data_IF_824957285945
#
_entry.id   IF_824957285945
#
_cell.length_a   1.000
_cell.length_b   1.000
_cell.length_c   1.000
_cell.angle_alpha   90.00
_cell.angle_beta   90.00
_cell.angle_gamma   90.00
#
_symmetry.space_group_name_H-M   'P 1'
#
loop_
_entity.id
_entity.type
_entity.pdbx_description
1 polymer ?
#
# COMPACT_ATOMS: atom_id res chain seq x y z
N UNK A 1 -12.02 33.40 38.88
CA UNK A 1 -10.89 34.56 38.72
C UNK A 1 -10.56 34.04 37.30
N UNK A 2 -11.28 34.72 36.03
CA UNK A 2 -10.87 34.90 34.54
C UNK A 2 -9.81 34.08 34.00
N UNK A 3 -10.01 33.00 32.94
CA UNK A 3 -10.02 33.31 31.12
C UNK A 3 -9.13 33.42 30.86
N UNK A 4 -8.45 32.53 30.50
CA UNK A 4 -8.33 32.76 28.66
C UNK A 4 -8.38 31.10 28.40
N UNK A 5 -9.32 31.03 27.21
CA UNK A 5 -9.34 29.93 26.42
C UNK A 5 -8.77 30.39 25.29
N UNK A 6 -8.33 29.71 24.78
CA UNK A 6 -7.72 30.25 23.19
C UNK A 6 -8.29 28.42 21.83
N UNK A 7 -9.62 27.74 21.99
CA UNK A 7 -10.24 27.86 20.65
C UNK A 7 -9.54 27.88 19.69
N UNK A 8 -8.94 27.48 19.18
CA UNK A 8 -8.73 27.41 17.41
C UNK A 8 -8.95 25.81 16.70
N UNK A 9 -10.03 25.20 16.91
CA UNK A 9 -10.76 24.03 16.31
C UNK A 9 -11.56 24.66 15.01
N UNK A 10 -10.39 25.10 13.69
CA UNK A 10 -10.96 24.98 12.99
C UNK A 10 -11.69 23.97 12.39
N UNK A 11 -12.93 23.81 12.52
CA UNK A 11 -14.04 22.60 12.25
C UNK A 11 -13.53 23.14 10.46
N UNK A 12 -13.38 22.00 10.04
CA UNK A 12 -12.70 21.41 8.36
C UNK A 12 -14.09 21.53 8.05
N UNK A 13 -15.15 22.19 6.95
CA UNK A 13 -15.94 21.85 6.29
C UNK A 13 -15.82 20.62 5.12
N UNK A 14 -16.81 19.75 4.88
CA UNK A 14 -16.74 19.08 4.19
C UNK A 14 -17.14 19.47 3.12
N UNK A 15 -16.16 19.14 2.03
CA UNK A 15 -16.71 19.48 0.68
C UNK A 15 -17.88 19.28 0.12
N UNK A 16 -18.90 18.38 0.59
CA UNK A 16 -19.79 18.60 -0.16
C UNK A 16 -20.96 19.27 0.72
N UNK A 17 -20.90 20.25 1.82
CA UNK A 17 -21.70 21.26 2.41
C UNK A 17 -21.17 22.37 2.15
N UNK A 18 -20.36 22.36 0.90
CA UNK A 18 -20.00 23.99 -0.10
C UNK A 18 -21.39 24.04 -0.89
N UNK A 19 -21.92 25.47 -0.43
CA UNK A 19 -22.93 26.00 -0.57
C UNK A 19 -23.20 25.79 -2.18
N UNK A 20 -22.54 25.86 -2.94
CA UNK A 20 -22.40 25.09 -4.54
C UNK A 20 -22.91 23.78 -4.73
N UNK A 21 -23.04 23.14 -3.75
CA UNK A 21 -22.94 21.49 -4.14
C UNK A 21 -24.08 20.78 -3.01
N UNK A 22 -24.37 21.47 -2.04
CA UNK A 22 -24.94 21.35 -0.78
C UNK A 22 -25.99 20.49 -1.45
N UNK A 23 -27.36 20.89 -2.52
CA UNK A 23 -28.36 20.20 -3.08
C UNK A 23 -27.96 19.45 -3.85
N UNK A 24 -26.93 18.81 -4.61
CA UNK A 24 -26.39 17.94 -5.17
C UNK A 24 -25.92 16.47 -4.31
N UNK A 25 -25.72 17.10 -3.21
CA UNK A 25 -25.62 15.28 -2.22
C UNK A 25 -26.50 15.53 -1.06
N UNK A 26 -27.73 16.28 -1.02
CA UNK A 26 -28.83 16.43 0.36
C UNK A 26 -29.31 15.14 -0.08
N UNK A 27 -29.28 14.04 -1.10
CA UNK A 27 -30.09 12.71 -0.80
C UNK A 27 -29.32 11.60 -0.37
N UNK A 28 -27.91 11.83 -0.24
CA UNK A 28 -27.07 10.76 0.76
C UNK A 28 -27.05 10.42 2.01
N UNK A 29 -26.74 9.42 2.70
CA UNK A 29 -27.10 9.28 4.09
C UNK A 29 -26.27 10.22 5.16
N UNK A 30 -26.18 10.24 6.21
CA UNK A 30 -25.81 11.58 6.88
C UNK A 30 -24.88 10.35 7.63
N UNK A 31 -23.53 10.00 7.82
CA UNK A 31 -22.54 10.19 9.03
C UNK A 31 -20.89 10.18 7.99
N UNK A 32 -20.60 11.12 8.56
CA UNK A 32 -19.74 11.70 7.91
C UNK A 32 -17.97 11.71 8.93
N UNK A 33 -17.23 11.04 8.19
CA UNK A 33 -15.60 11.47 9.15
C UNK A 33 -14.97 12.16 8.35
N UNK A 34 -13.98 13.12 9.18
CA UNK A 34 -13.58 13.66 9.35
C UNK A 34 -12.46 13.93 8.36
N UNK A 35 -12.31 14.34 7.04
CA UNK A 35 -11.20 14.77 6.63
C UNK A 35 -9.72 14.94 6.89
N UNK A 36 -8.87 14.59 6.77
CA UNK A 36 -7.07 14.77 7.20
C UNK A 36 -6.50 15.54 6.10
N UNK A 37 -6.70 16.97 5.72
CA UNK A 37 -5.62 17.64 4.64
C UNK A 37 -4.82 16.72 5.01
N UNK A 38 -3.51 16.43 3.82
CA UNK A 38 -2.47 15.66 3.72
C UNK A 38 -1.22 17.14 4.33
N UNK A 39 -0.91 16.55 5.98
CA UNK A 39 -0.16 17.04 7.08
C UNK A 39 1.10 17.68 5.96
N UNK A 40 1.19 19.33 5.99
CA UNK A 40 2.93 19.67 5.62
C UNK A 40 3.66 19.56 6.43
N UNK A 41 4.31 18.73 6.69
CA UNK A 41 5.33 18.37 7.16
C UNK A 41 6.61 17.57 6.52
N UNK A 42 7.11 17.72 5.93
CA UNK A 42 8.16 17.24 5.11
C UNK A 42 9.77 18.06 5.29
N UNK A 43 10.17 18.03 6.30
CA UNK A 43 11.60 18.55 6.17
C UNK A 43 12.40 17.05 5.32
N UNK A 44 12.15 17.17 4.27
CA UNK A 44 13.15 15.75 3.59
C UNK A 44 14.07 16.66 3.43
N UNK A 45 15.51 15.89 3.64
CA UNK A 45 16.75 16.56 3.11
C UNK A 45 17.06 16.27 1.66
N UNK A 46 17.52 17.26 1.13
CA UNK A 46 17.62 17.42 -0.15
C UNK A 46 18.37 15.87 -0.91
N UNK A 47 17.84 15.44 -1.97
CA UNK A 47 19.12 14.62 -3.00
C UNK A 47 19.91 14.77 -3.40
N UNK A 48 20.95 14.29 -2.88
CA UNK A 48 22.31 14.61 -3.17
C UNK A 48 22.79 14.38 -4.72
N UNK A 49 23.11 15.13 -5.64
CA UNK A 49 23.51 14.99 -7.00
C UNK A 49 24.93 14.30 -6.67
N UNK A 50 25.49 13.47 -7.73
CA UNK A 50 26.62 12.82 -7.70
C UNK A 50 27.79 13.97 -7.44
N UNK A 51 28.46 14.11 -6.41
CA UNK A 51 29.41 15.45 -6.33
C UNK A 51 31.06 14.59 -6.67
N UNK A 52 31.34 14.97 -7.84
CA UNK A 52 32.83 14.41 -8.36
C UNK A 52 33.83 14.71 -7.54
N UNK A 53 33.35 15.79 -6.27
CA UNK A 53 34.55 15.92 -5.03
C UNK A 53 34.48 15.86 -3.77
N UNK A 54 33.41 14.22 -3.78
CA UNK A 54 33.06 14.07 -2.44
C UNK A 54 34.53 13.00 -1.72
N UNK A 55 34.64 13.88 -0.42
CA UNK A 55 35.99 12.92 0.34
C UNK A 55 35.76 11.90 0.50
N UNK A 56 36.90 10.78 0.59
CA UNK A 56 36.96 9.42 0.88
C UNK A 56 35.90 9.74 2.38
N UNK A 57 36.31 10.76 3.39
CA UNK A 57 35.11 10.54 4.75
C UNK A 57 34.27 10.79 4.16
N UNK A 58 33.54 11.27 3.67
CA UNK A 58 32.03 11.72 2.89
C UNK A 58 31.81 10.29 2.72
N UNK A 59 32.13 9.25 1.67
CA UNK A 59 31.94 8.34 1.31
C UNK A 59 31.94 7.49 2.55
N UNK A 60 32.60 7.39 3.27
CA UNK A 60 32.44 6.44 4.62
C UNK A 60 31.44 6.81 5.45
N UNK A 61 31.53 7.75 5.82
CA UNK A 61 30.36 8.08 6.68
C UNK A 61 28.75 7.93 5.96
N UNK A 62 28.43 8.60 4.71
CA UNK A 62 27.29 8.02 3.98
C UNK A 62 27.45 6.48 3.75
N UNK A 63 28.42 5.44 3.87
CA UNK A 63 28.19 3.88 3.75
C UNK A 63 27.68 3.75 4.85
N UNK A 64 28.21 4.47 6.28
CA UNK A 64 27.75 3.84 7.57
C UNK A 64 26.46 4.05 7.43
N UNK A 65 25.94 5.12 7.50
CA UNK A 65 24.33 5.90 7.58
C UNK A 65 23.82 4.86 6.76
N UNK A 66 24.36 4.46 5.46
CA UNK A 66 23.37 3.54 4.48
C UNK A 66 23.55 1.95 5.70
N UNK A 67 24.66 1.34 6.13
CA UNK A 67 24.29 0.12 6.54
C UNK A 67 23.60 0.66 8.35
N UNK A 68 23.60 1.26 8.97
CA UNK A 68 22.82 1.98 10.19
C UNK A 68 21.14 1.84 9.07
N UNK A 69 21.21 2.30 8.31
CA UNK A 69 19.81 2.51 7.70
C UNK A 69 19.21 1.32 7.39
N UNK A 70 20.16 0.12 6.74
CA UNK A 70 19.82 -1.08 6.59
C UNK A 70 19.58 -2.17 7.60
N UNK A 71 19.95 -1.93 9.28
CA UNK A 71 19.68 -2.33 10.39
C UNK A 71 18.70 -2.03 10.17
N UNK A 72 18.25 -0.68 10.95
CA UNK A 72 16.63 -0.34 11.26
C UNK A 72 15.83 -1.02 9.98
N UNK A 73 15.81 -0.84 9.11
CA UNK A 73 15.10 -1.91 8.01
C UNK A 73 14.50 -3.03 8.70
N UNK A 74 15.73 -3.72 8.06
CA UNK A 74 16.22 -5.02 8.84
C UNK A 74 15.20 -5.62 9.85
N UNK A 75 15.73 -4.77 10.78
CA UNK A 75 15.27 -5.20 12.01
C UNK A 75 13.91 -4.89 12.38
N UNK A 76 13.45 -3.60 11.71
CA UNK A 76 11.61 -3.25 11.93
C UNK A 76 10.71 -4.32 11.40
N UNK A 77 11.10 -4.62 9.84
CA UNK A 77 10.75 -6.33 8.97
C UNK A 77 10.67 -7.22 9.68
N UNK A 78 12.05 -7.74 10.32
CA UNK A 78 12.25 -8.62 11.16
C UNK A 78 11.81 -8.92 12.55
N UNK A 79 11.16 -7.95 13.28
CA UNK A 79 10.60 -8.27 14.52
C UNK A 79 9.35 -7.81 14.17
N UNK A 80 8.61 -8.99 14.34
CA UNK A 80 6.88 -9.58 14.04
C UNK A 80 7.09 -11.02 15.02
N UNK A 81 5.82 -11.02 15.47
CA UNK A 81 5.01 -12.39 16.47
C UNK A 81 5.92 -13.54 15.27
N UNK A 82 4.91 -13.22 14.44
CA UNK A 82 5.54 -14.53 13.67
C UNK A 82 7.38 -15.20 13.49
N UNK A 83 7.80 -14.07 13.63
CA UNK A 83 9.24 -13.96 13.07
C UNK A 83 9.89 -14.58 14.66
N UNK A 84 9.42 -14.22 16.13
CA UNK A 84 9.55 -14.95 17.29
C UNK A 84 9.22 -16.41 16.95
N UNK A 85 8.01 -16.38 16.85
CA UNK A 85 7.46 -17.93 16.57
C UNK A 85 7.80 -18.71 15.81
N UNK A 86 8.64 -18.74 14.14
CA UNK A 86 9.62 -19.18 13.70
C UNK A 86 10.22 -19.61 14.28
N UNK A 87 11.72 -18.48 15.33
CA UNK A 87 12.88 -18.89 15.63
C UNK A 87 12.78 -19.35 16.67
N UNK A 88 11.47 -19.57 17.91
CA UNK A 88 11.07 -20.61 18.76
C UNK A 88 11.23 -21.89 18.25
N UNK A 89 10.62 -22.16 16.77
CA UNK A 89 10.15 -23.74 16.20
C UNK A 89 11.75 -24.27 16.05
N UNK A 90 12.54 -23.11 15.23
CA UNK A 90 13.83 -23.38 14.73
C UNK A 90 14.87 -23.75 15.51
N UNK A 91 14.58 -23.26 17.01
CA UNK A 91 15.83 -23.74 17.82
C UNK A 91 15.63 -24.59 18.46
N UNK A 92 13.68 -24.87 18.53
CA UNK A 92 12.85 -26.25 19.18
C UNK A 92 13.19 -27.58 18.73
N UNK A 93 12.82 -27.39 17.40
CA UNK A 93 12.64 -28.68 16.90
C UNK A 93 14.34 -29.57 16.30
N UNK A 94 15.69 -28.95 16.30
CA UNK A 94 16.75 -29.49 16.32
C UNK A 94 17.11 -30.22 17.75
N UNK A 95 16.76 -29.13 18.54
CA UNK A 95 17.39 -29.75 20.14
C UNK A 95 16.75 -30.54 20.17
N UNK A 96 15.31 -30.79 19.90
CA UNK A 96 14.35 -31.88 20.60
C UNK A 96 14.59 -32.91 19.74
N UNK A 97 15.16 -33.52 18.15
CA UNK A 97 15.76 -34.47 17.36
C UNK A 97 17.29 -34.80 18.04
N UNK A 98 17.94 -33.71 19.02
CA UNK A 98 19.44 -33.67 19.46
C UNK A 98 18.85 -35.02 20.58
N UNK A 99 18.08 -34.49 21.64
CA UNK A 99 18.16 -35.08 22.64
C UNK A 99 16.85 -36.64 22.38
N UNK A 100 16.29 -36.79 21.71
CA UNK A 100 15.57 -37.45 20.93
C UNK A 100 16.63 -39.02 20.19
N UNK A 101 17.16 -39.39 21.46
CA UNK A 101 18.05 -40.68 20.89
C UNK A 101 17.25 -41.99 20.94
N UNK A 102 15.96 -42.47 19.86
CA UNK A 102 15.53 -43.75 20.15
C UNK A 102 16.88 -44.61 19.88
N UNK A 103 16.40 -45.85 20.67
CA UNK A 103 17.65 -47.10 20.39
C UNK A 103 17.03 -47.90 19.74
N UNK A 104 18.17 -48.33 18.84
CA UNK A 104 18.10 -48.84 17.38
C UNK A 104 17.92 -50.34 17.82
N UNK A 105 17.78 -51.29 17.13
CA UNK A 105 17.17 -52.63 17.30
C UNK A 105 19.01 -53.07 17.93
N UNK A 106 19.86 -52.75 17.72
CA UNK A 106 21.22 -52.77 18.33
C UNK A 106 21.00 -52.65 19.69
N UNK A 107 20.18 -51.82 19.96
CA UNK A 107 20.27 -51.59 21.82
C UNK A 107 21.72 -49.69 21.36
N UNK A 108 22.22 -49.47 20.75
CA UNK A 108 22.72 -48.01 20.81
C UNK A 108 21.79 -46.93 20.84
N UNK A 109 22.00 -45.84 21.36
CA UNK A 109 21.25 -44.87 21.06
C UNK A 109 22.13 -44.04 20.51
N UNK A 110 21.15 -43.73 19.27
CA UNK A 110 21.48 -42.82 17.89
C UNK A 110 21.11 -41.81 17.91
N UNK A 111 21.40 -40.77 17.35
CA UNK A 111 20.21 -39.83 16.99
C UNK A 111 19.94 -39.85 15.87
N UNK A 112 18.48 -39.44 15.94
CA UNK A 112 17.54 -39.46 14.82
C UNK A 112 18.21 -38.33 13.83
N UNK A 113 18.94 -38.66 13.08
CA UNK A 113 19.39 -37.96 12.10
C UNK A 113 19.25 -38.48 10.57
N UNK A 114 19.20 -37.61 9.41
CA UNK A 114 18.62 -37.75 7.96
C UNK A 114 19.35 -36.99 6.94
N UNK A 115 20.25 -37.36 5.83
CA UNK A 115 20.48 -37.00 5.01
C UNK A 115 19.30 -36.39 4.13
N UNK A 116 18.28 -34.83 4.40
CA UNK A 116 17.40 -34.06 3.31
C UNK A 116 18.26 -33.20 2.34
N UNK A 117 17.26 -33.67 1.37
CA UNK A 117 17.17 -32.42 0.08
C UNK A 117 16.81 -31.48 0.65
N UNK A 118 17.63 -30.37 0.05
CA UNK A 118 17.16 -28.81 0.05
C UNK A 118 16.03 -28.23 -0.96
N UNK A 119 16.29 -29.03 -1.86
CA UNK A 119 15.58 -29.01 -3.34
C UNK A 119 14.02 -28.89 -3.42
N UNK A 120 13.52 -29.52 -2.12
CA UNK A 120 11.52 -29.38 -1.46
C UNK A 120 11.74 -27.81 -1.75
N UNK A 121 12.47 -27.90 -0.95
CA UNK A 121 11.90 -26.42 0.16
C UNK A 121 12.60 -24.90 -0.94
N UNK A 122 13.51 -25.06 -1.69
CA UNK A 122 13.75 -24.12 -2.77
C UNK A 122 12.71 -24.25 -3.82
N UNK A 123 12.15 -25.38 -4.23
CA UNK A 123 10.85 -25.24 -5.52
C UNK A 123 9.65 -24.40 -4.50
N UNK A 124 9.29 -25.32 -3.56
CA UNK A 124 8.09 -25.45 -3.55
C UNK A 124 7.56 -24.05 -2.00
N UNK A 125 8.92 -23.37 -1.60
CA UNK A 125 8.89 -22.25 -1.01
C UNK A 125 9.33 -21.07 -1.78
N UNK A 126 10.63 -21.14 -2.20
CA UNK A 126 11.33 -19.86 -2.43
C UNK A 126 10.71 -19.40 -3.99
N UNK A 127 10.55 -20.49 -4.41
CA UNK A 127 10.07 -19.72 -6.31
C UNK A 127 8.95 -19.16 -6.08
N UNK A 128 7.62 -19.76 -5.12
CA UNK A 128 6.72 -18.84 -4.75
C UNK A 128 6.61 -17.50 -4.58
N UNK A 129 7.41 -17.43 -3.48
CA UNK A 129 7.57 -16.52 -3.16
C UNK A 129 7.80 -15.22 -4.02
N UNK A 130 9.09 -15.68 -4.40
CA UNK A 130 10.16 -14.51 -5.67
C UNK A 130 8.67 -14.13 -6.61
N UNK A 131 7.98 -15.39 -7.01
CA UNK A 131 6.72 -15.06 -7.85
C UNK A 131 6.18 -13.98 -7.02
N UNK A 132 5.57 -13.41 -5.83
CA UNK A 132 4.36 -12.73 -5.37
C UNK A 132 5.38 -11.54 -5.34
N UNK A 133 6.50 -11.25 -4.99
CA UNK A 133 7.49 -10.34 -5.01
C UNK A 133 7.41 -9.72 -5.97
N UNK A 134 7.25 -10.25 -7.37
CA UNK A 134 7.65 -9.53 -8.86
C UNK A 134 6.02 -8.94 -8.99
N UNK A 135 5.28 -10.29 -8.31
CA UNK A 135 3.81 -9.96 -8.25
C UNK A 135 3.27 -8.07 -7.73
N UNK A 136 4.05 -8.15 -6.39
CA UNK A 136 4.33 -6.72 -5.61
C UNK A 136 4.66 -5.70 -6.23
N UNK A 137 5.46 -5.50 -7.09
CA UNK A 137 6.29 -4.96 -7.72
C UNK A 137 5.62 -4.15 -9.10
N UNK A 138 5.25 -5.35 -9.76
CA UNK A 138 3.84 -5.06 -11.08
C UNK A 138 3.13 -4.30 -10.82
N UNK A 139 2.02 -4.69 -9.32
CA UNK A 139 1.45 -4.11 -9.21
C UNK A 139 1.41 -2.31 -9.01
N UNK A 140 2.53 -2.06 -7.82
CA UNK A 140 3.15 -0.74 -7.79
C UNK A 140 3.37 -0.36 -8.95
N UNK A 141 3.92 -0.80 -9.73
CA UNK A 141 4.21 0.49 -10.71
C UNK A 141 3.17 0.50 -11.70
N UNK A 142 2.34 -0.31 -11.65
CA UNK A 142 0.45 -0.42 -12.20
C UNK A 142 -0.53 0.48 -11.57
N UNK A 143 -0.14 0.99 -10.56
CA UNK A 143 -0.37 2.31 -9.38
C UNK A 143 0.01 3.29 -9.78
N UNK A 144 1.15 3.45 -10.21
CA UNK A 144 2.43 4.83 -10.48
C UNK A 144 1.43 4.91 -11.96
N UNK A 145 1.65 4.36 -12.83
CA UNK A 145 0.87 4.43 -13.64
C UNK A 145 -0.55 4.86 -13.83
N UNK A 146 -1.21 4.61 -13.34
CA UNK A 146 -2.91 4.68 -12.89
C UNK A 146 -3.17 6.43 -12.26
N UNK A 147 -2.09 6.61 -11.46
CA UNK A 147 -2.09 8.25 -10.41
C UNK A 147 -1.50 9.35 -11.57
N UNK A 148 -0.31 8.66 -11.99
CA UNK A 148 0.32 9.99 -13.33
C UNK A 148 -0.94 10.03 -14.23
N UNK A 149 -1.93 9.39 -15.20
CA UNK A 149 -2.91 9.24 -16.16
C UNK A 149 -3.98 10.01 -15.08
N UNK A 150 -4.39 9.54 -14.24
CA UNK A 150 -5.57 10.51 -13.20
C UNK A 150 -4.95 11.75 -13.02
N UNK A 151 -3.92 12.22 -12.83
CA UNK A 151 -3.82 13.62 -12.49
C UNK A 151 -3.44 14.22 -13.59
N UNK A 152 -3.21 13.63 -14.47
CA UNK A 152 -2.94 14.52 -16.49
C UNK A 152 -4.77 14.92 -16.71
N UNK A 153 -5.16 13.79 -16.39
CA UNK A 153 -6.88 13.79 -16.74
C UNK A 153 -7.70 14.85 -15.92
N UNK A 154 -6.90 14.98 -14.69
CA UNK A 154 -7.94 15.43 -13.88
C UNK A 154 -7.44 17.12 -14.49
N UNK A 155 -6.44 17.44 -14.26
CA UNK A 155 -5.77 18.94 -14.53
C UNK A 155 -6.59 19.92 -16.07
N UNK A 156 -6.49 18.18 -16.99
CA UNK A 156 -6.76 18.76 -18.21
C UNK A 156 -8.59 19.27 -18.04
N UNK A 157 -9.19 17.96 -17.59
CA UNK A 157 -10.63 18.41 -17.04
C UNK A 157 -11.08 19.69 -16.34
N UNK A 158 -10.04 20.54 -15.52
CA UNK A 158 -10.46 21.48 -14.98
C UNK A 158 -9.85 22.85 -16.29
N UNK A 159 -8.48 22.80 -17.43
CA UNK A 159 -8.29 23.59 -18.07
C UNK A 159 -9.47 23.75 -18.91
N UNK A 160 -9.96 22.13 -19.32
CA UNK A 160 -11.21 22.24 -20.36
C UNK A 160 -12.92 23.01 -19.87
N UNK A 161 -12.67 23.19 -18.12
CA UNK A 161 -13.72 24.06 -17.93
C UNK A 161 -13.52 25.15 -17.73
N UNK A 162 -11.89 26.05 -17.70
CA UNK A 162 -11.59 27.14 -17.07
C UNK A 162 -10.95 27.92 -18.62
N UNK A 163 -10.64 26.97 -19.98
CA UNK A 163 -9.18 27.97 -20.48
C UNK A 163 -9.97 27.71 -22.02
N UNK A 164 -11.05 26.43 -22.30
CA UNK A 164 -11.55 25.80 -23.34
C UNK A 164 -12.47 27.67 -24.05
N UNK A 165 -11.96 27.84 -24.84
CA UNK A 165 -13.23 28.64 -26.35
C UNK A 165 -13.71 28.14 -26.95
N UNK A 166 -14.77 28.40 -27.18
CA UNK A 166 -15.71 27.81 -28.38
C UNK A 166 -16.22 29.26 -29.08
N UNK A 167 -16.22 29.78 -29.46
CA UNK A 167 -15.88 31.15 -30.42
C UNK A 167 -17.32 31.94 -30.00
N UNK A 168 -17.75 32.70 -30.83
CA UNK A 168 -18.69 33.92 -30.32
C UNK A 168 -19.47 33.71 -28.99
N UNK A 169 -18.67 33.68 -28.06
CA UNK A 169 -18.86 34.38 -26.57
C UNK A 169 -19.80 33.42 -25.32
N UNK A 170 -20.24 32.33 -25.64
CA UNK A 170 -20.75 31.36 -25.28
C UNK A 170 -20.04 30.82 -23.59
N UNK A 171 -18.65 31.27 -23.30
CA UNK A 171 -18.32 31.29 -22.34
C UNK A 171 -18.61 32.06 -21.03
N UNK A 172 -18.93 33.43 -22.33
CA UNK A 172 -18.80 34.78 -20.95
C UNK A 172 -20.48 34.56 -20.16
N UNK A 173 -21.33 33.72 -20.83
CA UNK A 173 -22.41 33.16 -20.44
C UNK A 173 -22.69 32.27 -19.25
N UNK A 174 -21.26 31.45 -18.98
CA UNK A 174 -21.84 31.10 -18.08
C UNK A 174 -21.63 31.18 -16.54
N UNK A 175 -22.17 30.45 -15.76
CA UNK A 175 -22.62 31.33 -14.45
C UNK A 175 -21.05 31.68 -13.90
N UNK A 176 -20.87 32.46 -13.03
CA UNK A 176 -20.04 32.55 -12.01
C UNK A 176 -19.40 31.48 -11.79
N UNK A 177 -20.30 30.95 -10.87
CA UNK A 177 -19.99 29.36 -9.84
C UNK A 177 -19.40 28.43 -10.90
N UNK A 178 -19.52 28.18 -12.16
CA UNK A 178 -19.03 27.26 -13.60
C UNK A 178 -17.67 26.49 -13.10
N UNK A 179 -16.79 27.21 -13.27
CA UNK A 179 -15.65 26.76 -12.85
C UNK A 179 -15.02 26.75 -11.87
N UNK A 180 -15.45 27.41 -10.21
CA UNK A 180 -15.41 27.14 -9.18
C UNK A 180 -15.78 25.68 -8.58
N UNK A 181 -17.24 25.76 -9.19
CA UNK A 181 -18.05 24.04 -9.06
C UNK A 181 -17.15 23.35 -9.60
N UNK A 182 -16.39 23.45 -11.19
CA UNK A 182 -15.90 22.01 -11.38
C UNK A 182 -14.67 21.92 -11.10
N UNK A 183 -13.99 22.69 -9.92
CA UNK A 183 -12.58 22.39 -9.53
C UNK A 183 -13.32 22.08 -8.18
N UNK A 184 -14.08 22.45 -7.66
CA UNK A 184 -14.76 21.85 -6.04
C UNK A 184 -15.18 20.40 -5.95
N UNK A 185 -15.65 20.24 -7.34
CA UNK A 185 -15.90 18.57 -7.74
C UNK A 185 -14.54 17.74 -8.08
N UNK A 186 -14.06 18.32 -8.73
CA UNK A 186 -12.49 17.14 -9.04
C UNK A 186 -12.09 17.34 -7.69
N UNK A 187 -11.41 18.60 -6.96
CA UNK A 187 -10.73 18.22 -5.75
C UNK A 187 -11.53 17.41 -4.69
N UNK A 188 -12.88 17.45 -4.39
CA UNK A 188 -13.57 16.25 -3.49
C UNK A 188 -13.33 14.64 -4.44
N UNK A 189 -13.87 14.66 -5.59
CA UNK A 189 -13.46 13.34 -5.90
C UNK A 189 -11.81 12.98 -5.69
N UNK A 190 -11.25 13.67 -5.79
CA UNK A 190 -9.69 13.57 -6.03
C UNK A 190 -9.26 13.06 -4.03
N UNK A 191 -10.06 13.65 -2.91
CA UNK A 191 -9.98 13.64 -1.52
C UNK A 191 -10.50 12.46 -1.09
N UNK A 192 -12.06 12.23 -1.85
CA UNK A 192 -12.52 10.85 -1.79
C UNK A 192 -11.65 9.54 -2.15
N UNK A 193 -11.43 9.55 -2.75
CA UNK A 193 -10.05 8.54 -3.76
C UNK A 193 -8.63 8.93 -2.64
N UNK A 194 -8.59 9.43 -2.21
CA UNK A 194 -7.28 9.40 -1.65
C UNK A 194 -7.59 8.73 -0.27
N UNK A 195 -8.70 8.92 0.49
CA UNK A 195 -9.46 8.49 1.66
C UNK A 195 -9.36 7.23 1.71
N UNK A 196 -10.16 6.31 0.10
CA UNK A 196 -9.96 5.01 0.22
C UNK A 196 -8.48 4.37 0.03
N UNK A 197 -7.56 5.17 -0.69
CA UNK A 197 -6.91 4.14 -0.71
C UNK A 197 -5.93 4.38 0.37
N UNK A 198 -6.18 5.51 1.63
CA UNK A 198 -5.15 4.89 2.87
C UNK A 198 -5.91 4.05 3.61
N UNK A 199 -7.11 3.34 3.03
CA UNK A 199 -8.28 3.05 4.35
C UNK A 199 -6.89 1.87 4.68
N UNK A 200 -7.27 0.90 6.23
CA UNK A 200 -6.32 0.00 6.45
C UNK A 200 -7.04 -1.53 5.65
N UNK A 201 -6.10 -2.18 5.27
CA UNK A 201 -6.52 -3.57 4.73
C UNK A 201 -7.76 -4.46 5.25
N UNK A 202 -9.17 -4.36 4.55
CA UNK A 202 -9.72 -5.08 5.55
C UNK A 202 -10.57 -6.90 4.88
N UNK A 203 -9.65 -6.88 3.51
CA UNK A 203 -9.68 -7.92 2.66
C UNK A 203 -8.85 -9.60 3.13
N UNK A 204 -8.22 -8.99 4.28
CA UNK A 204 -7.38 -10.50 4.10
C UNK A 204 -8.02 -11.63 5.21
N UNK A 205 -7.33 -12.35 5.15
CA UNK A 205 -7.95 -13.50 5.32
C UNK A 205 -8.74 -13.95 7.16
N UNK A 206 -8.17 -13.22 7.67
CA UNK A 206 -9.00 -12.90 8.82
C UNK A 206 -9.88 -12.29 9.56
N UNK A 207 -10.31 -11.51 8.15
CA UNK A 207 -11.77 -10.77 7.85
C UNK A 207 -13.10 -12.21 7.31
N UNK A 208 -12.01 -13.19 6.92
CA UNK A 208 -13.03 -14.21 6.06
C UNK A 208 -13.43 -14.86 7.22
N UNK A 209 -12.53 -15.25 8.22
CA UNK A 209 -12.71 -16.66 9.40
C UNK A 209 -12.73 -16.17 10.17
N UNK A 210 -12.36 -15.07 10.88
CA UNK A 210 -12.85 -15.05 12.49
C UNK A 210 -13.85 -14.06 12.49
N UNK A 211 -14.72 -13.99 13.98
CA UNK A 211 -16.10 -12.67 14.23
C UNK A 211 -15.70 -11.96 14.06
N UNK A 212 -14.79 -11.33 15.20
CA UNK A 212 -14.44 -10.07 15.15
C UNK A 212 -13.89 -9.58 13.79
N UNK A 213 -12.74 -9.71 13.53
CA UNK A 213 -12.54 -9.34 11.68
C UNK A 213 -13.28 -9.72 10.73
N UNK A 214 -14.75 -9.68 10.36
CA UNK A 214 -16.01 -10.01 9.96
C UNK A 214 -16.53 -8.72 10.33
N UNK A 215 -16.70 -8.49 11.22
CA UNK A 215 -17.40 -7.58 12.24
C UNK A 215 -16.71 -6.00 11.31
N UNK A 216 -15.25 -5.83 12.03
CA UNK A 216 -14.24 -4.86 11.43
C UNK A 216 -14.64 -4.74 9.82
N UNK A 217 -14.58 -5.42 9.58
CA UNK A 217 -14.79 -5.77 7.47
C UNK A 217 -16.20 -5.31 7.34
N UNK A 218 -17.38 -5.49 7.91
CA UNK A 218 -18.11 -4.98 8.00
C UNK A 218 -18.42 -3.34 7.65
N UNK A 219 -17.62 -2.62 8.79
CA UNK A 219 -17.48 -1.01 9.20
C UNK A 219 -17.21 -0.66 7.84
N UNK A 220 -15.67 -1.53 7.92
CA UNK A 220 -15.11 -0.46 6.66
C UNK A 220 -15.94 -0.86 4.66
N UNK A 221 -16.50 -1.92 5.19
CA UNK A 221 -17.38 -2.23 3.14
C UNK A 221 -18.26 -1.00 3.47
N UNK A 222 -18.90 -0.70 4.59
CA UNK A 222 -19.93 0.14 4.56
C UNK A 222 -19.52 1.88 4.08
N UNK A 223 -18.26 2.50 4.44
CA UNK A 223 -17.33 3.49 4.58
C UNK A 223 -16.84 3.18 2.79
N UNK A 224 -16.53 2.04 2.37
CA UNK A 224 -16.41 2.21 1.01
C UNK A 224 -17.82 2.22 -0.06
N UNK A 225 -18.78 1.88 0.06
CA UNK A 225 -19.82 1.73 -0.33
C UNK A 225 -20.13 3.49 -0.28
N UNK A 226 -20.44 3.84 0.82
CA UNK A 226 -20.41 5.50 0.66
C UNK A 226 -19.32 6.34 -0.13
N UNK A 227 -18.30 5.87 0.26
CA UNK A 227 -17.03 6.72 -1.10
C UNK A 227 -17.06 6.29 -2.24
N UNK A 228 -17.70 5.20 -2.81
CA UNK A 228 -18.19 5.24 -4.09
C UNK A 228 -19.48 5.83 -4.71
N UNK A 229 -20.55 5.83 -3.68
CA UNK A 229 -21.51 6.38 -4.18
C UNK A 229 -21.62 8.46 -4.27
N UNK A 230 -20.74 8.53 -3.43
CA UNK A 230 -20.21 10.36 -3.45
C UNK A 230 -19.48 10.13 -4.36
N UNK A 231 -18.04 9.73 -4.60
CA UNK A 231 -17.45 9.91 -6.46
C UNK A 231 -18.64 9.42 -7.31
N UNK A 232 -19.55 8.78 -7.59
CA UNK A 232 -20.18 8.25 -8.78
C UNK A 232 -20.87 9.52 -8.60
N UNK A 233 -22.11 10.46 -7.56
CA UNK A 233 -22.55 11.81 -7.41
C UNK A 233 -21.72 13.16 -8.30
N UNK A 234 -20.72 12.33 -7.91
CA UNK A 234 -19.58 13.94 -8.52
C UNK A 234 -18.95 13.80 -9.79
N UNK A 235 -18.99 12.45 -10.21
CA UNK A 235 -18.97 12.37 -11.87
C UNK A 235 -20.12 12.41 -12.70
N UNK A 236 -21.36 11.96 -12.51
CA UNK A 236 -22.49 12.98 -12.59
C UNK A 236 -22.69 14.62 -12.60
N UNK A 237 -22.45 14.94 -11.51
CA UNK A 237 -22.22 16.39 -11.43
C UNK A 237 -21.21 17.09 -12.48
N UNK A 238 -19.98 16.53 -12.80
CA UNK A 238 -19.59 17.01 -14.02
C UNK A 238 -19.44 16.48 -15.41
N UNK A 239 -20.50 15.62 -15.59
CA UNK A 239 -21.67 15.04 -16.43
C UNK A 239 -22.08 16.67 -16.67
N UNK A 240 -23.16 16.82 -15.94
CA UNK A 240 -23.94 18.47 -15.56
C UNK A 240 -23.23 19.69 -16.29
N UNK A 241 -21.88 19.85 -15.87
CA UNK A 241 -21.25 20.68 -16.35
C UNK A 241 -21.24 21.08 -17.73
N UNK A 242 -20.83 20.03 -18.67
CA UNK A 242 -20.72 19.70 -20.06
C UNK A 242 -21.70 20.02 -20.24
N UNK A 243 -23.35 19.74 -19.83
CA UNK A 243 -24.61 19.51 -20.55
C UNK A 243 -24.44 21.41 -20.45
N UNK A 244 -24.28 21.97 -19.55
CA UNK A 244 -24.66 23.33 -18.81
C UNK A 244 -23.63 24.48 -20.14
N UNK A 245 -22.37 23.44 -20.79
CA UNK A 245 -21.59 24.39 -21.71
C UNK A 245 -22.18 23.82 -23.14
N UNK A 246 -22.65 22.70 -23.44
CA UNK A 246 -23.27 22.81 -24.33
C UNK A 246 -24.92 23.53 -24.91
N UNK A 247 -25.37 24.09 -23.40
CA UNK A 247 -27.01 24.94 -23.45
C UNK A 247 -26.82 26.19 -23.87
N UNK A 248 -25.33 26.60 -23.92
CA UNK A 248 -24.49 27.96 -23.94
C UNK A 248 -23.92 27.83 -25.72
N UNK A 249 -23.75 26.76 -26.54
CA UNK A 249 -23.17 26.74 -27.86
C UNK A 249 -22.45 25.93 -27.81
N UNK A 250 -21.78 25.29 -26.89
CA UNK A 250 -20.75 24.35 -26.87
C UNK A 250 -20.89 23.40 -28.02
N UNK A 251 -19.80 23.42 -29.07
CA UNK A 251 -20.26 21.89 -29.99
C UNK A 251 -19.75 20.48 -29.66
N UNK A 252 -21.25 19.69 -30.20
CA UNK A 252 -21.10 18.51 -29.77
C UNK A 252 -19.65 17.90 -30.13
N UNK A 253 -18.96 18.38 -30.64
CA UNK A 253 -17.84 17.23 -30.87
C UNK A 253 -16.58 17.77 -30.19
N UNK A 254 -16.55 18.69 -29.06
CA UNK A 254 -15.91 19.35 -28.38
C UNK A 254 -16.15 18.37 -27.02
N UNK A 255 -17.92 18.57 -26.63
CA UNK A 255 -18.46 18.35 -25.69
C UNK A 255 -18.47 16.84 -25.33
N UNK A 256 -18.25 16.01 -26.23
CA UNK A 256 -18.07 14.70 -26.40
C UNK A 256 -16.55 14.11 -26.07
N UNK A 257 -15.61 15.10 -26.77
CA UNK A 257 -14.23 14.86 -26.14
C UNK A 257 -14.06 15.16 -24.64
N UNK A 258 -14.62 16.36 -24.20
CA UNK A 258 -14.83 16.14 -22.90
C UNK A 258 -15.80 15.33 -21.48
N UNK A 259 -16.77 14.42 -22.32
CA UNK A 259 -17.25 13.60 -21.52
C UNK A 259 -16.38 12.23 -21.87
N UNK A 260 -15.40 12.28 -22.76
CA UNK A 260 -14.07 11.41 -23.06
C UNK A 260 -13.16 11.68 -22.20
N UNK A 261 -12.67 12.65 -21.45
CA UNK A 261 -12.08 12.91 -20.56
C UNK A 261 -12.69 12.22 -18.99
N UNK A 262 -14.08 12.31 -18.92
CA UNK A 262 -14.66 12.09 -17.67
C UNK A 262 -14.38 10.49 -17.45
N UNK A 263 -15.16 9.87 -18.78
CA UNK A 263 -15.10 8.20 -18.61
C UNK A 263 -13.50 7.85 -18.50
N UNK A 264 -12.49 8.71 -19.00
CA UNK A 264 -11.20 8.03 -18.96
C UNK A 264 -10.69 8.40 -17.41
N UNK A 265 -11.23 9.43 -16.59
CA UNK A 265 -10.46 9.78 -15.18
C UNK A 265 -11.20 8.66 -14.12
N UNK A 266 -12.70 8.32 -14.67
CA UNK A 266 -14.18 7.27 -13.94
C UNK A 266 -12.78 6.03 -14.23
N UNK A 267 -12.28 5.58 -15.22
CA UNK A 267 -11.67 4.24 -15.46
C UNK A 267 -10.68 4.16 -14.59
N UNK A 268 -9.47 5.51 -14.68
CA UNK A 268 -8.44 5.34 -14.00
C UNK A 268 -8.23 5.46 -12.70
N UNK A 269 -10.09 6.36 -11.41
CA UNK A 269 -10.29 5.76 -10.27
C UNK A 269 -10.34 4.21 -9.91
N UNK A 270 -11.67 3.87 -11.28
CA UNK A 270 -11.49 2.44 -10.56
C UNK A 270 -10.31 1.61 -10.93
N UNK A 271 -9.82 1.48 -11.90
CA UNK A 271 -8.39 1.35 -11.64
C UNK A 271 -7.64 1.03 -10.20
N UNK A 272 -7.59 2.01 -10.12
CA UNK A 272 -7.21 2.52 -8.55
C UNK A 272 -7.54 1.60 -7.35
N UNK A 273 -8.72 2.05 -7.48
CA UNK A 273 -9.83 0.85 -6.40
C UNK A 273 -9.59 -0.55 -6.20
N UNK A 274 -9.82 -1.52 -7.55
CA UNK A 274 -9.13 -2.05 -8.35
C UNK A 274 -7.64 -2.56 -7.73
N UNK A 275 -6.76 -1.68 -7.62
CA UNK A 275 -5.75 -2.25 -7.04
C UNK A 275 -5.37 -1.98 -5.83
N UNK A 276 -5.97 -1.60 -5.08
CA UNK A 276 -6.50 -1.30 -3.84
C UNK A 276 -7.36 -2.65 -3.07
N UNK A 277 -8.49 -2.91 -3.87
CA UNK A 277 -9.13 -4.30 -2.69
C UNK A 277 -8.95 -5.77 -3.55
N UNK A 278 -8.48 -5.89 -4.77
CA UNK A 278 -8.21 -7.49 -5.26
C UNK A 278 -6.59 -8.20 -5.17
N UNK A 279 -6.46 -8.00 -4.43
CA UNK A 279 -4.91 -7.85 -4.12
C UNK A 279 -4.33 -9.55 -4.28
N UNK A 280 -2.67 -9.47 -4.05
CA UNK A 280 -2.13 -11.03 -4.20
C UNK A 280 -2.72 -12.36 -3.56
N UNK A 281 -2.87 -13.46 -4.16
CA UNK A 281 -3.80 -14.60 -3.95
C UNK A 281 -3.51 -14.66 -2.57
N UNK A 282 -4.53 -14.60 -1.47
CA UNK A 282 -4.43 -15.00 -0.28
C UNK A 282 -4.05 -16.00 0.26
N UNK A 283 -4.48 -17.22 -0.51
CA UNK A 283 -3.81 -18.91 -0.25
C UNK A 283 -2.92 -18.92 -0.16
N UNK A 284 -2.08 -18.53 -1.25
CA UNK A 284 -0.72 -18.66 -1.65
C UNK A 284 0.39 -18.06 -0.23
N UNK A 285 0.06 -16.84 0.05
CA UNK A 285 0.61 -16.32 1.15
C UNK A 285 -0.02 -17.33 2.16
N UNK A 286 -0.88 -17.70 2.60
CA UNK A 286 -0.96 -18.34 4.10
C UNK A 286 -0.82 -19.67 3.85
N UNK A 287 -0.03 -20.36 2.51
CA UNK A 287 0.15 -21.34 2.17
C UNK A 287 1.83 -21.10 2.92
N UNK A 288 2.34 -20.12 2.28
CA UNK A 288 3.82 -19.67 2.41
C UNK A 288 4.22 -19.46 4.07
N UNK A 289 3.29 -18.77 4.97
CA UNK A 289 3.72 -18.84 6.15
C UNK A 289 3.37 -19.73 7.22
N UNK A 290 2.43 -20.76 6.83
CA UNK A 290 2.38 -21.91 7.42
C UNK A 290 3.68 -23.27 7.23
N UNK A 291 4.15 -23.30 5.46
CA UNK A 291 5.48 -23.92 5.67
C UNK A 291 6.46 -23.06 6.17
N UNK A 292 6.67 -21.97 6.39
CA UNK A 292 8.14 -21.56 6.51
C UNK A 292 7.99 -22.15 8.31
N UNK A 293 7.02 -22.17 8.58
CA UNK A 293 6.61 -22.39 10.29
C UNK A 293 6.80 -24.04 10.72
N UNK A 294 6.20 -24.61 9.41
CA UNK A 294 6.55 -26.18 9.45
C UNK A 294 7.94 -26.79 9.09
N UNK A 295 8.65 -25.76 8.35
CA UNK A 295 9.68 -26.31 7.57
C UNK A 295 10.74 -27.00 9.09
N UNK A 296 10.79 -26.29 10.33
CA UNK A 296 12.15 -26.45 10.84
C UNK A 296 11.87 -27.83 11.46
N UNK A 297 10.70 -27.94 11.56
CA UNK A 297 9.97 -29.38 12.15
C UNK A 297 10.60 -30.73 11.00
N UNK A 298 10.20 -30.12 9.74
CA UNK A 298 10.58 -31.24 8.79
C UNK A 298 12.19 -31.19 8.66
N UNK A 299 13.19 -30.17 8.95
CA UNK A 299 13.98 -30.36 8.34
C UNK A 299 15.06 -30.47 9.87
N UNK A 300 14.98 -30.55 11.14
CA UNK A 300 15.33 -31.19 12.12
C UNK A 300 16.52 -31.71 12.44
N UNK A 301 16.19 -33.26 11.82
CA UNK A 301 16.88 -34.26 11.26
C UNK A 301 18.10 -34.20 10.31
N UNK A 302 18.23 -32.81 10.09
CA UNK A 302 18.80 -32.63 8.65
C UNK A 302 20.26 -31.80 9.41
N UNK A 303 19.89 -30.61 10.21
CA UNK A 303 20.74 -30.35 10.96
C UNK A 303 21.24 -30.85 12.15
N UNK A 304 20.67 -32.09 12.93
CA UNK A 304 21.38 -33.15 13.30
C UNK A 304 22.51 -34.23 12.83
N UNK A 305 22.07 -34.46 11.33
CA UNK A 305 22.90 -35.20 10.56
C UNK A 305 24.28 -34.34 10.00
N UNK A 306 24.01 -33.09 9.94
CA UNK A 306 25.54 -32.07 9.99
C UNK A 306 26.73 -32.59 11.28
N UNK A 307 25.43 -32.42 12.45
CA UNK A 307 26.62 -32.88 13.53
C UNK A 307 27.35 -34.14 13.66
N UNK A 308 26.35 -35.40 12.77
CA UNK A 308 26.98 -37.05 13.27
C UNK A 308 27.31 -36.99 11.96
N UNK A 309 27.66 -36.21 11.05
CA UNK A 309 28.91 -36.59 9.46
C UNK A 309 29.73 -36.68 10.03
N UNK A 310 30.53 -37.83 9.17
CA UNK A 310 31.65 -38.08 9.75
C UNK A 310 32.85 -36.60 9.96
N UNK A 311 33.17 -35.58 8.93
CA UNK A 311 34.22 -34.64 8.85
C UNK A 311 34.41 -34.35 10.48
N UNK A 312 33.34 -34.36 11.84
CA UNK A 312 33.71 -33.67 12.97
C UNK A 312 33.81 -32.58 13.19
N UNK A 313 33.69 -31.66 12.80
CA UNK A 313 34.24 -30.23 12.86
C UNK A 313 32.78 -29.38 13.50
N UNK A 314 31.62 -29.21 13.36
CA UNK A 314 30.18 -28.95 13.48
C UNK A 314 29.75 -29.34 14.59
N UNK A 315 29.56 -28.11 15.70
CA UNK A 315 29.15 -27.90 16.87
C UNK A 315 27.54 -28.22 16.95
N UNK A 316 26.84 -28.57 18.33
CA UNK A 316 25.70 -28.18 18.41
C UNK A 316 25.00 -26.82 18.23
N UNK A 317 26.08 -26.07 18.37
CA UNK A 317 25.93 -24.64 18.50
C UNK A 317 25.95 -23.65 16.89
N UNK A 318 26.88 -24.42 16.19
CA UNK A 318 26.51 -24.14 14.75
C UNK A 318 25.31 -24.93 14.26
N UNK A 319 24.73 -26.11 14.35
CA UNK A 319 23.57 -26.62 13.55
C UNK A 319 22.23 -25.45 14.49
N UNK A 320 22.60 -25.31 15.51
CA UNK A 320 21.35 -23.85 15.92
C UNK A 320 21.17 -23.20 15.18
N UNK A 321 22.35 -22.11 15.10
CA UNK A 321 22.56 -21.10 14.23
C UNK A 321 22.15 -21.24 13.03
N UNK A 322 22.46 -22.28 12.59
CA UNK A 322 22.15 -22.82 10.88
C UNK A 322 20.96 -22.52 10.77
N UNK A 323 19.78 -23.70 11.86
CA UNK A 323 18.58 -23.31 11.57
C UNK A 323 17.92 -22.06 11.75
N UNK A 324 18.09 -21.21 13.25
CA UNK A 324 17.65 -20.28 13.51
C UNK A 324 18.11 -19.32 12.26
N UNK A 325 19.07 -19.40 11.49
CA UNK A 325 19.22 -18.00 10.13
C UNK A 325 18.63 -18.26 8.95
N UNK A 326 18.56 -19.50 8.86
CA UNK A 326 17.31 -20.48 7.49
C UNK A 326 16.37 -19.99 7.72
N UNK A 327 16.08 -20.16 9.12
CA UNK A 327 14.29 -19.96 9.06
C UNK A 327 13.85 -18.27 9.31
N UNK A 328 14.67 -17.52 9.92
CA UNK A 328 14.97 -16.19 10.05
C UNK A 328 15.02 -15.60 8.67
N UNK A 329 15.76 -16.02 7.78
CA UNK A 329 16.29 -15.67 6.85
C UNK A 329 14.90 -16.08 6.00
N UNK A 330 14.04 -16.74 5.76
CA UNK A 330 13.04 -17.18 4.80
C UNK A 330 11.53 -16.13 5.80
N UNK A 331 11.45 -16.16 6.91
CA UNK A 331 10.29 -15.75 7.20
C UNK A 331 10.71 -14.04 7.03
N UNK A 332 11.54 -13.83 6.83
CA UNK A 332 12.09 -12.17 6.96
C UNK A 332 11.80 -11.91 5.12
N UNK A 333 12.48 -12.84 3.97
CA UNK A 333 11.50 -12.34 2.99
C UNK A 333 9.85 -12.44 2.77
N UNK A 334 9.42 -13.62 3.71
CA UNK A 334 7.55 -13.85 3.74
C UNK A 334 7.54 -12.24 3.94
N UNK A 335 8.13 -11.52 5.51
CA UNK A 335 7.47 -9.81 5.82
C UNK A 335 7.66 -9.01 4.77
N UNK A 336 8.82 -8.92 4.05
CA UNK A 336 9.03 -7.69 3.06
C UNK A 336 7.99 -8.25 1.84
N UNK A 337 8.09 -9.51 1.55
CA UNK A 337 6.54 -9.56 0.52
C UNK A 337 5.21 -9.07 1.07
N UNK A 338 5.17 -9.59 2.48
CA UNK A 338 3.92 -8.98 2.66
C UNK A 338 3.80 -6.95 2.96
N UNK A 339 5.11 -6.65 3.29
CA UNK A 339 5.04 -5.23 3.22
C UNK A 339 5.02 -4.63 2.09
N UNK A 340 5.25 -5.03 0.61
CA UNK A 340 5.10 -4.59 -0.42
C UNK A 340 3.44 -5.24 -1.13
N UNK A 341 2.90 -5.78 -0.99
CA UNK A 341 1.40 -6.30 -0.97
C UNK A 341 0.13 -5.18 -1.31
N UNK A 342 0.28 -4.08 -0.43
CA UNK A 342 -0.15 -3.22 -0.47
C UNK A 342 0.31 -1.92 -0.85
N UNK A 343 0.94 -0.96 -2.28
CA UNK A 343 1.46 0.09 -2.85
C UNK A 343 0.91 1.28 -2.36
N UNK A 344 -0.20 1.43 -1.33
CA UNK A 344 -0.30 3.13 -1.00
C UNK A 344 -0.22 3.22 0.60
N UNK A 345 0.01 1.63 1.65
CA UNK A 345 0.44 1.84 2.54
C UNK A 345 1.98 2.41 2.99
N UNK A 346 2.61 3.45 3.93
CA UNK A 346 4.16 3.17 4.52
C UNK A 346 4.68 2.11 4.76
N UNK A 347 3.70 1.13 5.07
CA UNK A 347 4.77 -0.60 5.47
C UNK A 347 5.60 -0.72 4.42
N UNK A 348 5.64 -0.81 3.60
CA UNK A 348 6.10 -0.99 2.30
C UNK A 348 7.19 -0.10 2.29
N UNK A 349 8.79 0.49 2.86
CA UNK A 349 9.11 1.50 2.42
C UNK A 349 9.80 2.20 0.97
N UNK A 350 9.10 1.10 0.29
CA UNK A 350 9.00 1.23 -1.52
C UNK A 350 7.33 1.52 -1.76
N UNK A 351 6.32 1.86 -0.77
CA UNK A 351 5.34 2.30 -1.71
C UNK A 351 5.31 3.49 -2.29
N UNK A 352 3.87 3.44 -3.10
CA UNK A 352 3.88 5.13 -3.31
C UNK A 352 3.59 6.23 -2.14
N UNK A 353 4.22 7.11 -3.02
CA UNK A 353 3.87 8.38 -1.66
C UNK A 353 2.79 8.96 -2.38
N UNK A 354 1.61 8.17 -1.67
CA UNK A 354 0.44 8.93 -1.81
C UNK A 354 0.09 10.82 -1.52
N UNK A 355 0.73 10.81 -0.11
CA UNK A 355 0.73 12.26 0.20
C UNK A 355 1.26 13.46 -0.92
N UNK A 356 2.41 12.99 -1.09
CA UNK A 356 3.16 13.66 -1.52
C UNK A 356 2.29 13.76 -3.28
N UNK A 357 1.85 12.99 -4.14
CA UNK A 357 1.50 12.63 -4.98
C UNK A 357 -0.08 13.64 -5.23
N UNK A 358 -1.09 13.34 -4.40
CA UNK A 358 -2.03 14.18 -3.89
C UNK A 358 -1.74 15.45 -3.81
N UNK A 359 -1.09 16.01 -2.84
CA UNK A 359 -0.51 17.33 -2.15
C UNK A 359 -0.05 18.03 -3.81
N UNK A 360 0.65 17.07 -4.65
CA UNK A 360 1.70 17.95 -6.40
C UNK A 360 0.06 18.23 -7.25
N UNK A 361 -1.15 17.09 -6.84
CA UNK A 361 -1.70 17.37 -7.66
C UNK A 361 -2.80 18.43 -7.70
N UNK A 362 -3.14 18.31 -6.45
CA UNK A 362 -4.13 19.75 -5.84
C UNK A 362 -3.63 21.12 -5.91
N UNK A 363 -2.39 21.06 -5.58
CA UNK A 363 -1.59 22.05 -6.16
C UNK A 363 -1.34 22.74 -7.88
N UNK A 364 -1.61 21.42 -8.76
CA UNK A 364 -1.50 21.56 -10.11
C UNK A 364 -2.79 22.12 -10.17
N UNK A 365 -4.09 21.82 -9.57
CA UNK A 365 -5.62 22.50 -9.54
C UNK A 365 -5.57 23.52 -9.33
N UNK A 366 -5.23 24.37 -8.09
CA UNK A 366 -5.12 25.81 -7.51
C UNK A 366 -4.24 26.32 -8.77
N UNK A 367 -2.86 25.93 -9.08
CA UNK A 367 -2.19 26.34 -10.20
C UNK A 367 -3.50 27.01 -11.20
N UNK A 368 -4.40 26.23 -11.81
CA UNK A 368 -5.04 26.22 -13.29
C UNK A 368 -5.85 26.99 -12.78
N UNK A 369 -6.54 26.89 -11.27
CA UNK A 369 -7.40 27.87 -11.15
C UNK A 369 -7.65 28.43 -9.65
N UNK A 370 -6.77 29.40 -9.49
CA UNK A 370 -6.41 30.07 -8.19
C UNK A 370 -7.13 30.22 -7.06
#
# INVERSE_FOLDING_TARGET
MRSHGSDSTTTSRDWTDDPLLRDAFACAPEHYIEIHEPTTNSSRKVATSINSKASFRGHCRDALLDWYAAGVIFWSHLVNFDTLLVFLVSLGAPSAYYYYMPADSSGVPQHFSANLSWILVTFAVVSPMIMQIRQAFTRRENALDAIAEMKAIASNILLANTVWNWGKNGRQELPPEHNPRAKLLLRGLLTDLYTFLLMPTFTRGRHRFTQSGAAEAVHYNAQVDTLYQRMMVAFRQLHFQVETMKGLGLPPNEASRLNQYHWFLQARFERLCNIKLYRTPQATRSFSRLIILLLPCFYGPYYVYIIASGDGHTSFAFALVLSAMTSVTMIGIFNVEKALEDPFTEEGLDGVQVDVAFRRLFLALDTVYP
#
